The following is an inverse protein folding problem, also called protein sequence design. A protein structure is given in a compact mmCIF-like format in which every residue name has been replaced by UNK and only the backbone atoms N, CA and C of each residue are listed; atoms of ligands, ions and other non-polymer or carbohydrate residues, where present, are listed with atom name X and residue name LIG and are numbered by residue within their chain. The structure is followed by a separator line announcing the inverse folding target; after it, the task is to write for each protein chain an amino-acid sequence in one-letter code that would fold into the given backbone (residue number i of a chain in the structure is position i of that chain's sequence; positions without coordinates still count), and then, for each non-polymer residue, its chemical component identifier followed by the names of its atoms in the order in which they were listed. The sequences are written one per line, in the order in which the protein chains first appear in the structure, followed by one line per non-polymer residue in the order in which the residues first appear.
data_IF_020931994009
#
_entry.id   IF_020931994009
#
_cell.length_a   1.000
_cell.length_b   1.000
_cell.length_c   1.000
_cell.angle_alpha   90.00
_cell.angle_beta   90.00
_cell.angle_gamma   90.00
#
_symmetry.space_group_name_H-M   'P 1'
#
loop_
_entity.id
_entity.type
_entity.pdbx_description
1 polymer ?
#
# COMPACT_ATOMS: atom_id res chain seq x y z
N UNK A 1 5.98 15.11 17.11
CA UNK A 1 5.46 13.77 16.07
C UNK A 1 6.19 12.43 15.32
N UNK A 2 5.73 11.99 15.39
CA UNK A 2 5.92 10.73 14.59
C UNK A 2 5.86 11.17 13.24
N UNK A 3 7.27 10.75 12.97
CA UNK A 3 7.76 10.79 11.32
C UNK A 3 7.96 9.51 10.46
N UNK A 4 6.22 9.14 10.57
CA UNK A 4 5.61 7.55 10.15
C UNK A 4 4.47 7.81 8.88
N UNK A 5 4.51 7.22 7.91
CA UNK A 5 3.19 7.06 7.10
C UNK A 5 2.92 5.44 7.17
N UNK A 6 1.89 5.59 6.90
CA UNK A 6 1.17 4.27 6.95
C UNK A 6 0.23 3.80 5.23
N UNK A 7 0.83 2.64 5.08
CA UNK A 7 0.33 2.02 4.06
C UNK A 7 -0.91 1.00 4.43
N UNK A 8 -2.29 1.16 4.05
CA UNK A 8 -3.21 0.51 4.74
C UNK A 8 -4.00 -0.05 3.41
N UNK A 9 -4.50 -1.31 3.48
CA UNK A 9 -5.38 -1.80 2.41
C UNK A 9 -7.38 -2.12 3.77
N UNK A 10 -8.16 -1.90 2.97
CA UNK A 10 -9.61 -2.00 3.32
C UNK A 10 -10.42 -2.37 2.09
N UNK A 11 -10.75 -3.31 1.98
CA UNK A 11 -11.55 -3.88 0.60
C UNK A 11 -11.26 -3.34 -0.41
N UNK A 12 -11.67 -2.56 -1.17
CA UNK A 12 -11.44 -2.24 -2.85
C UNK A 12 -10.91 -0.62 -2.56
N UNK A 13 -9.73 -0.84 -1.40
CA UNK A 13 -9.19 0.96 -1.17
C UNK A 13 -7.94 1.00 -0.70
N UNK A 14 -7.03 1.30 -0.79
CA UNK A 14 -5.75 1.86 0.17
C UNK A 14 -5.75 2.78 0.64
N UNK A 15 -5.32 3.04 1.72
CA UNK A 15 -4.97 4.50 2.10
C UNK A 15 -3.64 4.89 2.30
N UNK A 16 -3.20 5.72 2.10
CA UNK A 16 -1.76 6.37 2.42
C UNK A 16 -1.98 7.22 3.40
N UNK A 17 -1.31 7.27 5.14
CA UNK A 17 -2.11 8.54 5.74
C UNK A 17 -0.32 8.87 6.29
N UNK A 18 -0.30 9.89 6.30
CA UNK A 18 0.79 10.74 6.80
C UNK A 18 0.19 12.28 7.69
N UNK A 19 0.74 12.09 8.62
CA UNK A 19 0.16 13.00 9.85
C UNK A 19 -1.37 13.24 9.78
N UNK A 20 -1.95 14.30 9.20
CA UNK A 20 -2.76 14.89 9.41
C UNK A 20 -3.67 14.69 7.44
N UNK A 21 -3.48 14.21 6.99
CA UNK A 21 -3.36 13.71 5.27
C UNK A 21 -3.65 12.11 5.03
N UNK A 22 -4.60 11.95 4.43
CA UNK A 22 -5.16 11.14 4.06
C UNK A 22 -5.58 10.40 2.56
N UNK A 23 -4.77 9.87 1.62
CA UNK A 23 -5.11 10.07 0.35
C UNK A 23 -5.16 8.43 0.29
N UNK A 24 -6.67 8.46 -0.69
CA UNK A 24 -7.44 6.96 -0.55
C UNK A 24 -7.87 6.99 -1.99
N UNK A 25 -7.39 5.92 -2.43
CA UNK A 25 -7.46 5.48 -3.95
C UNK A 25 -8.35 3.82 -4.06
N UNK A 26 -8.78 3.69 -5.48
CA UNK A 26 -9.42 2.84 -5.32
C UNK A 26 -8.11 1.00 -5.77
N UNK A 27 -8.06 0.07 -5.23
CA UNK A 27 -7.04 -1.31 -5.56
C UNK A 27 -8.18 -2.27 -5.43
N UNK A 28 -7.49 -3.75 -6.24
CA UNK A 28 -8.04 -4.89 -6.60
C UNK A 28 -8.56 -5.18 -5.70
N UNK A 29 -9.85 -5.98 -5.57
CA UNK A 29 -10.71 -6.74 -4.59
C UNK A 29 -9.86 -8.01 -4.27
N UNK A 30 -9.08 -8.09 -5.39
CA UNK A 30 -8.28 -9.60 -4.35
C UNK A 30 -7.40 -8.98 -3.72
N UNK A 31 -6.43 -7.89 -3.57
CA UNK A 31 -5.63 -7.31 -2.73
C UNK A 31 -5.77 -7.75 -1.49
N UNK A 32 -5.09 -8.80 -0.98
CA UNK A 32 -4.92 -8.97 0.60
C UNK A 32 -4.07 -8.09 1.58
N UNK A 33 -3.02 -7.92 0.94
CA UNK A 33 -2.06 -6.81 2.18
C UNK A 33 -0.50 -6.67 1.07
N UNK A 34 -0.40 -5.23 1.64
CA UNK A 34 1.22 -5.05 1.09
C UNK A 34 1.80 -5.49 1.98
N UNK A 35 3.24 -6.06 1.60
CA UNK A 35 3.99 -7.31 2.46
C UNK A 35 5.60 -6.33 2.46
N UNK A 36 6.14 -5.63 2.01
CA UNK A 36 7.02 -4.99 1.44
C UNK A 36 7.11 -3.92 1.30
N UNK A 37 8.13 -2.68 1.71
CA UNK A 37 8.42 -1.33 0.89
C UNK A 37 9.69 -1.84 0.20
N UNK A 38 9.92 -0.94 -1.18
CA UNK A 38 10.87 -1.37 -2.14
C UNK A 38 11.24 -0.16 -2.33
N UNK A 39 10.55 0.91 -2.19
CA UNK A 39 11.54 2.31 -2.61
C UNK A 39 10.59 3.23 -2.54
N UNK A 40 11.23 3.87 -1.72
CA UNK A 40 10.65 5.12 -1.35
C UNK A 40 11.54 6.85 -1.14
N UNK A 41 10.72 7.95 -1.09
CA UNK A 41 11.26 9.04 -0.81
C UNK A 41 11.85 9.61 -2.42
N UNK A 42 11.21 8.99 -3.56
CA UNK A 42 11.12 9.80 -4.91
C UNK A 42 10.50 10.20 -5.21
N UNK A 43 9.49 10.26 -4.41
CA UNK A 43 8.44 11.14 -5.35
C UNK A 43 7.22 10.10 -5.61
N UNK A 44 7.56 8.72 -5.68
CA UNK A 44 6.94 7.64 -5.36
C UNK A 44 7.00 6.38 -4.62
N UNK A 45 6.26 5.26 -4.60
CA UNK A 45 6.13 4.51 -3.58
C UNK A 45 6.23 3.13 -3.80
N UNK A 46 6.83 2.26 -3.88
CA UNK A 46 7.09 0.70 -4.66
C UNK A 46 6.80 -0.14 -3.65
N UNK A 47 5.98 -1.17 -3.91
CA UNK A 47 5.84 -2.08 -2.69
C UNK A 47 5.38 -3.17 -3.09
N UNK A 48 5.34 -4.50 -2.57
CA UNK A 48 5.24 -5.98 -2.61
C UNK A 48 4.13 -6.06 -2.27
N UNK A 49 2.95 -6.51 -3.11
CA UNK A 49 1.66 -6.93 -2.91
C UNK A 49 1.07 -8.37 -3.05
N UNK A 50 0.71 -8.54 -2.16
CA UNK A 50 -0.25 -10.45 -1.93
C UNK A 50 -1.27 -10.23 -2.56
N UNK A 51 -1.65 -10.84 -3.48
CA UNK A 51 -3.16 -11.08 -3.96
C UNK A 51 -3.98 -12.53 -3.95
N UNK A 52 -4.98 -12.38 -3.38
CA UNK A 52 -5.82 -13.86 -3.47
C UNK A 52 -5.59 -14.38 -4.95
N UNK A 53 -5.53 -15.60 -4.37
CA UNK A 53 -5.44 -17.02 -5.63
C UNK A 53 -3.86 -16.60 -6.34
N UNK A 54 -3.47 -16.16 -6.08
CA UNK A 54 -1.68 -15.70 -6.73
C UNK A 54 -0.47 -16.18 -5.42
N UNK A 55 0.14 -17.12 -5.97
CA UNK A 55 1.36 -17.94 -4.79
C UNK A 55 2.34 -16.42 -4.71
N UNK A 56 2.92 -16.14 -5.86
CA UNK A 56 3.62 -14.89 -6.29
C UNK A 56 3.22 -13.62 -5.27
N UNK A 57 4.27 -12.81 -4.59
CA UNK A 57 4.22 -11.28 -4.95
C UNK A 57 4.73 -10.48 -5.78
N UNK A 58 3.75 -9.36 -6.39
CA UNK A 58 3.54 -8.53 -7.17
C UNK A 58 4.31 -7.44 -6.67
N UNK A 59 5.22 -6.45 -7.40
CA UNK A 59 5.72 -5.19 -7.30
C UNK A 59 4.69 -3.98 -7.93
N UNK A 60 4.50 -3.30 -7.21
CA UNK A 60 3.34 -2.04 -7.62
C UNK A 60 3.90 -0.53 -7.27
#
# INVERSE_FOLDING_TARGET
MKNEAILSSDKMFTSFRFNSHNIRFRTSPRLERYTKVIEWDKGYLVVMAKYEGHEEEEGI
#
